data_IF_768585956356
#
_entry.id   IF_768585956356
#
_cell.length_a   1.000
_cell.length_b   1.000
_cell.length_c   1.000
_cell.angle_alpha   90.00
_cell.angle_beta   90.00
_cell.angle_gamma   90.00
#
_symmetry.space_group_name_H-M   'P 1'
#
loop_
_entity.id
_entity.type
_entity.pdbx_description
1 polymer ?
#
# COMPACT_ATOMS: atom_id res chain seq x y z
N UNK A 1 -55.36 18.12 38.94
CA UNK A 1 -55.95 18.74 37.61
C UNK A 1 -54.46 19.25 37.16
N UNK A 2 -54.00 18.59 36.49
CA UNK A 2 -53.35 18.83 34.96
C UNK A 2 -52.37 20.28 34.56
N UNK A 3 -51.57 19.83 34.35
CA UNK A 3 -50.86 19.21 32.93
C UNK A 3 -49.42 19.58 32.58
N UNK A 4 -48.40 18.58 32.14
CA UNK A 4 -47.10 18.37 31.82
C UNK A 4 -47.11 18.76 30.24
N UNK A 5 -46.41 20.19 29.87
CA UNK A 5 -46.05 20.31 28.25
C UNK A 5 -45.08 21.21 27.93
N UNK A 6 -44.03 19.53 27.36
CA UNK A 6 -42.48 20.28 27.07
C UNK A 6 -42.53 20.88 25.51
N UNK A 7 -41.55 21.38 25.09
CA UNK A 7 -40.91 21.41 23.74
C UNK A 7 -40.98 23.31 23.88
N UNK A 8 -39.66 23.99 22.89
CA UNK A 8 -38.95 23.30 21.81
C UNK A 8 -37.46 24.35 22.27
N UNK A 9 -36.52 23.62 21.42
CA UNK A 9 -34.94 24.55 21.36
C UNK A 9 -35.49 24.59 20.03
N UNK A 10 -34.79 25.77 19.21
CA UNK A 10 -34.56 25.89 17.96
C UNK A 10 -32.89 25.46 17.40
N UNK A 11 -33.17 25.47 16.07
CA UNK A 11 -31.69 24.75 15.66
C UNK A 11 -30.92 25.71 15.13
N UNK A 12 -29.59 25.17 14.81
CA UNK A 12 -28.51 26.44 14.48
C UNK A 12 -28.01 25.43 13.54
N UNK A 13 -28.44 26.62 12.42
CA UNK A 13 -27.96 26.40 11.28
C UNK A 13 -26.39 25.53 10.71
N UNK A 14 -26.35 24.47 9.61
CA UNK A 14 -25.02 24.66 8.97
C UNK A 14 -24.28 26.06 8.88
N UNK A 15 -22.95 25.79 8.50
CA UNK A 15 -22.28 26.57 8.02
C UNK A 15 -21.57 25.69 6.99
N UNK A 16 -20.64 25.74 5.52
CA UNK A 16 -20.37 25.24 5.06
C UNK A 16 -18.40 25.68 5.46
N UNK A 17 -17.50 24.70 5.53
CA UNK A 17 -16.66 25.05 5.03
C UNK A 17 -15.65 25.23 4.40
N UNK A 18 -15.88 27.17 4.27
CA UNK A 18 -14.80 27.43 3.13
C UNK A 18 -13.36 27.81 3.04
N UNK A 19 -12.47 27.04 2.13
CA UNK A 19 -11.39 28.13 2.07
C UNK A 19 -10.18 27.99 3.07
N UNK A 20 -9.12 27.10 2.91
CA UNK A 20 -7.57 27.15 2.95
C UNK A 20 -7.03 28.20 2.16
N UNK A 21 -7.05 29.79 3.19
CA UNK A 21 -6.53 30.55 2.55
C UNK A 21 -4.65 30.20 2.69
N UNK A 22 -4.23 30.21 1.91
CA UNK A 22 -2.74 30.17 1.23
C UNK A 22 -1.67 31.38 1.91
N UNK A 23 -1.27 31.35 3.19
CA UNK A 23 -0.31 32.62 3.91
C UNK A 23 1.23 32.57 2.93
N UNK A 24 1.28 33.26 2.11
CA UNK A 24 2.26 34.06 1.47
C UNK A 24 2.95 34.66 2.36
N UNK A 25 4.03 33.91 3.12
CA UNK A 25 5.23 34.89 3.83
C UNK A 25 5.95 35.66 3.23
N UNK A 26 5.81 36.92 2.92
CA UNK A 26 6.74 37.91 2.76
C UNK A 26 7.39 38.32 3.86
N UNK A 27 8.71 38.65 4.21
CA UNK A 27 9.05 39.58 5.05
C UNK A 27 9.73 40.32 4.81
N UNK A 28 10.03 41.46 5.18
CA UNK A 28 10.08 42.97 4.98
C UNK A 28 11.20 43.71 4.92
N UNK A 29 11.43 44.52 3.79
CA UNK A 29 12.37 45.28 4.01
C UNK A 29 12.45 46.73 4.75
N UNK A 30 13.37 46.95 5.54
CA UNK A 30 13.71 48.65 5.87
C UNK A 30 14.23 48.56 7.48
N UNK A 31 15.98 49.08 7.44
CA UNK A 31 16.76 49.82 8.01
C UNK A 31 17.85 50.32 6.64
N UNK A 32 17.74 51.91 7.15
CA UNK A 32 18.33 52.54 6.62
C UNK A 32 19.72 53.27 7.29
N UNK A 33 20.31 54.30 7.42
CA UNK A 33 21.85 54.49 7.04
C UNK A 33 22.81 55.23 7.80
N UNK A 34 23.77 55.49 7.58
CA UNK A 34 24.64 56.33 8.58
C UNK A 34 25.86 55.47 8.12
N UNK A 35 26.92 56.44 8.20
CA UNK A 35 28.15 57.26 7.23
C UNK A 35 29.85 57.08 7.73
N UNK A 36 30.92 57.28 7.18
CA UNK A 36 32.11 57.66 6.97
C UNK A 36 33.15 56.34 7.04
N UNK A 37 33.92 55.74 6.45
CA UNK A 37 35.05 56.34 5.21
C UNK A 37 36.06 55.79 5.06
N UNK A 38 37.19 56.37 4.07
CA UNK A 38 37.76 56.14 3.22
C UNK A 38 39.34 55.27 3.38
N UNK A 39 39.74 54.38 2.54
CA UNK A 39 41.01 54.36 1.84
C UNK A 39 41.19 53.50 0.53
N UNK A 40 41.75 54.61 -0.17
CA UNK A 40 42.70 54.03 -1.05
C UNK A 40 42.99 52.54 -1.39
N UNK A 41 43.46 51.59 -2.90
CA UNK A 41 44.15 52.09 -3.70
C UNK A 41 43.96 51.29 -5.01
N UNK A 42 43.42 51.95 -6.11
CA UNK A 42 44.67 51.69 -7.30
C UNK A 42 44.96 50.44 -8.14
N UNK A 43 45.30 50.74 -9.21
CA UNK A 43 44.74 49.29 -10.23
C UNK A 43 45.84 48.92 -11.03
N UNK A 44 45.56 47.36 -11.77
CA UNK A 44 46.83 46.71 -12.30
C UNK A 44 46.45 46.32 -13.52
N UNK A 45 46.28 46.89 -14.67
CA UNK A 45 46.67 47.26 -16.14
C UNK A 45 47.53 45.63 -16.55
N UNK A 46 46.98 45.16 -17.97
CA UNK A 46 48.10 44.28 -18.28
C UNK A 46 47.46 43.56 -19.80
N UNK A 47 47.42 43.34 -21.31
CA UNK A 47 47.09 42.60 -21.98
C UNK A 47 48.22 41.48 -22.29
N UNK A 48 48.11 41.12 -23.81
CA UNK A 48 49.24 39.99 -24.66
C UNK A 48 48.89 39.03 -23.82
N UNK A 49 49.10 37.85 -25.14
CA UNK A 49 49.26 37.96 -26.91
C UNK A 49 48.28 36.45 -27.33
N UNK A 50 48.35 36.37 -28.80
CA UNK A 50 48.05 35.54 -29.79
C UNK A 50 49.34 35.83 -30.76
N UNK A 51 49.17 34.65 -31.60
CA UNK A 51 49.65 33.21 -32.13
C UNK A 51 50.87 33.12 -32.70
N UNK A 52 51.41 31.77 -33.15
CA UNK A 52 50.87 31.76 -34.73
C UNK A 52 50.93 30.27 -35.01
N UNK A 53 50.51 30.34 -36.70
CA UNK A 53 50.36 29.51 -37.75
C UNK A 53 51.04 28.67 -37.78
N UNK A 54 50.16 27.02 -38.41
CA UNK A 54 50.68 26.35 -38.93
C UNK A 54 49.29 25.24 -39.83
N UNK A 55 49.13 25.04 -40.74
CA UNK A 55 49.52 25.15 -42.56
C UNK A 55 49.32 23.81 -42.84
N UNK A 56 48.57 23.36 -43.65
CA UNK A 56 48.59 22.16 -44.73
C UNK A 56 46.80 21.83 -45.15
N UNK A 57 46.75 22.41 -46.26
CA UNK A 57 46.51 21.61 -47.89
C UNK A 57 45.96 20.16 -47.84
N UNK A 58 45.09 20.35 -48.61
CA UNK A 58 44.23 20.64 -49.82
C UNK A 58 43.41 20.11 -50.67
N UNK A 59 42.62 20.70 -51.47
CA UNK A 59 41.75 20.58 -52.04
C UNK A 59 41.37 18.67 -53.08
N UNK A 60 40.25 18.33 -53.47
CA UNK A 60 39.18 18.84 -54.00
C UNK A 60 38.64 17.95 -54.47
N UNK A 61 37.26 18.11 -55.36
CA UNK A 61 35.72 17.18 -55.12
C UNK A 61 35.75 16.19 -56.85
N UNK A 62 33.89 15.96 -56.57
CA UNK A 62 33.20 15.55 -57.55
C UNK A 62 33.62 14.41 -58.22
N UNK A 63 32.67 13.42 -58.86
CA UNK A 63 31.21 13.86 -59.36
C UNK A 63 30.12 12.79 -59.23
N UNK A 64 28.83 13.01 -59.42
CA UNK A 64 27.76 12.06 -59.38
C UNK A 64 27.09 10.98 -60.32
N UNK A 65 26.64 10.37 -60.09
CA UNK A 65 25.77 9.44 -61.03
C UNK A 65 24.22 9.29 -60.53
N UNK A 66 23.10 9.88 -61.37
CA UNK A 66 21.67 9.49 -60.95
C UNK A 66 21.25 7.98 -61.80
N UNK A 67 20.51 7.65 -61.78
CA UNK A 67 19.20 6.93 -62.51
C UNK A 67 18.29 5.98 -61.30
N UNK A 68 17.11 6.20 -61.17
CA UNK A 68 16.35 5.75 -61.92
C UNK A 68 15.69 4.50 -61.67
N UNK A 69 14.57 4.36 -61.16
CA UNK A 69 13.09 3.07 -61.41
C UNK A 69 12.92 2.83 -60.09
N UNK A 70 11.24 2.43 -59.53
CA UNK A 70 10.47 2.44 -60.03
C UNK A 70 9.88 0.67 -59.82
N UNK A 71 8.90 0.80 -59.34
CA UNK A 71 7.92 -0.27 -59.36
C UNK A 71 8.08 -1.36 -57.76
N UNK A 72 7.03 -1.04 -57.14
CA UNK A 72 6.37 -2.28 -56.58
C UNK A 72 6.75 -4.12 -57.02
N UNK A 73 6.59 -4.61 -55.31
CA UNK A 73 5.79 -5.60 -55.43
C UNK A 73 6.19 -6.21 -53.88
N UNK A 74 4.75 -6.40 -53.14
CA UNK A 74 4.63 -7.92 -52.25
C UNK A 74 6.34 -8.64 -51.66
N UNK A 75 6.07 -8.75 -50.54
CA UNK A 75 6.56 -9.91 -49.92
C UNK A 75 6.60 -10.06 -48.42
N UNK A 76 5.79 -10.66 -47.56
CA UNK A 76 5.63 -10.66 -46.36
C UNK A 76 7.33 -11.24 -45.92
N UNK A 77 7.26 -10.67 -44.60
CA UNK A 77 8.53 -11.18 -43.83
C UNK A 77 8.31 -10.51 -42.13
N UNK A 78 7.24 -11.67 -41.60
CA UNK A 78 7.92 -11.26 -40.01
C UNK A 78 9.22 -11.30 -40.02
N UNK A 79 9.72 -10.58 -38.40
CA UNK A 79 11.17 -11.48 -38.01
C UNK A 79 10.56 -11.55 -36.39
N UNK A 80 10.83 -12.75 -36.09
CA UNK A 80 11.67 -12.90 -34.59
C UNK A 80 11.17 -12.34 -33.78
N UNK A 81 10.89 -13.48 -32.48
CA UNK A 81 10.87 -13.63 -31.63
C UNK A 81 12.10 -13.50 -30.33
N UNK A 82 11.87 -12.13 -29.54
CA UNK A 82 12.46 -11.93 -29.08
C UNK A 82 12.32 -12.84 -27.33
N UNK A 83 13.39 -13.16 -26.99
CA UNK A 83 13.79 -13.90 -26.00
C UNK A 83 13.37 -12.79 -24.54
N UNK A 84 12.33 -13.59 -23.80
CA UNK A 84 12.26 -12.96 -22.69
C UNK A 84 13.38 -13.31 -21.81
N UNK A 85 14.43 -12.61 -21.03
CA UNK A 85 15.77 -12.61 -20.38
C UNK A 85 14.70 -12.69 -18.86
N UNK A 86 14.16 -13.67 -18.46
CA UNK A 86 14.08 -13.76 -16.71
C UNK A 86 15.37 -13.00 -16.08
N UNK A 87 14.61 -11.81 -15.05
CA UNK A 87 15.91 -11.37 -14.52
C UNK A 87 14.91 -11.96 -13.45
N UNK A 88 15.36 -12.56 -12.78
CA UNK A 88 15.49 -13.02 -11.16
C UNK A 88 16.44 -12.34 -10.38
N UNK A 89 15.78 -10.97 -9.36
CA UNK A 89 16.91 -10.68 -8.47
C UNK A 89 17.34 -11.36 -7.59
N UNK A 90 18.28 -12.04 -7.79
CA UNK A 90 18.62 -12.41 -6.30
C UNK A 90 19.95 -11.18 -5.99
N UNK A 91 20.05 -10.80 -5.28
CA UNK A 91 20.90 -10.32 -4.62
C UNK A 91 20.51 -10.14 -2.20
N UNK A 92 20.99 -11.64 -2.42
CA UNK A 92 21.83 -11.53 -1.23
C UNK A 92 22.31 -10.45 0.10
N UNK A 93 21.73 -10.84 0.45
CA UNK A 93 21.71 -10.11 2.43
C UNK A 93 22.99 -11.83 3.41
N UNK A 94 24.12 -11.70 3.33
CA UNK A 94 24.36 -12.98 3.76
C UNK A 94 24.42 -12.58 4.89
N UNK A 95 23.43 -13.95 5.96
CA UNK A 95 24.14 -14.86 7.25
C UNK A 95 24.45 -14.30 8.52
N UNK A 96 23.50 -14.21 9.72
CA UNK A 96 23.88 -15.13 10.35
C UNK A 96 22.69 -15.07 11.55
N UNK A 97 21.85 -16.14 11.21
CA UNK A 97 20.82 -16.92 12.89
C UNK A 97 21.01 -18.23 12.28
N UNK A 98 21.13 -19.01 13.59
CA UNK A 98 21.47 -20.45 13.47
C UNK A 98 19.86 -20.99 13.63
N UNK A 99 19.83 -22.20 12.75
CA UNK A 99 18.43 -23.13 13.44
C UNK A 99 18.25 -24.04 14.21
N UNK A 100 16.79 -23.74 14.57
CA UNK A 100 16.55 -24.50 15.22
C UNK A 100 15.12 -25.94 14.78
N UNK A 101 16.22 -26.78 14.46
CA UNK A 101 15.53 -27.94 13.97
C UNK A 101 14.23 -28.48 14.64
N UNK A 102 13.27 -28.78 13.46
CA UNK A 102 12.31 -29.38 13.94
C UNK A 102 11.79 -29.88 12.93
N UNK A 103 11.32 -31.95 13.03
CA UNK A 103 11.24 -33.17 12.27
C UNK A 103 10.06 -32.96 11.36
N UNK A 104 10.39 -33.54 10.19
CA UNK A 104 9.33 -34.10 9.28
C UNK A 104 8.97 -35.45 9.29
N UNK A 105 7.55 -35.39 9.65
CA UNK A 105 6.91 -36.59 9.22
C UNK A 105 6.17 -37.28 7.85
N UNK A 106 6.26 -38.17 8.14
CA UNK A 106 6.20 -38.63 6.48
C UNK A 106 4.97 -38.30 5.57
N UNK A 107 4.82 -38.15 4.74
CA UNK A 107 3.38 -38.07 3.77
C UNK A 107 2.82 -40.23 3.06
N UNK A 108 1.69 -40.11 3.42
CA UNK A 108 0.98 -41.24 2.85
C UNK A 108 -0.09 -40.50 1.82
N UNK A 109 0.15 -41.37 0.79
CA UNK A 109 -0.65 -41.48 -0.73
C UNK A 109 -1.95 -41.12 -0.83
N UNK A 110 -2.27 -40.02 -1.87
CA UNK A 110 -3.24 -40.71 -2.53
C UNK A 110 -3.47 -42.07 -3.39
N UNK A 111 -4.06 -42.77 -3.70
CA UNK A 111 -5.32 -42.43 -4.01
C UNK A 111 -6.29 -43.10 -5.05
N UNK A 112 -7.13 -43.90 -4.67
CA UNK A 112 -7.70 -45.28 -5.24
C UNK A 112 -9.29 -45.21 -5.35
N UNK A 113 -9.98 -44.92 -6.54
CA UNK A 113 -11.07 -44.96 -6.91
C UNK A 113 -11.90 -46.10 -6.78
N UNK A 114 -12.99 -46.35 -6.38
CA UNK A 114 -13.96 -47.11 -7.24
C UNK A 114 -15.01 -47.40 -6.39
N UNK A 115 -16.57 -47.46 -7.30
CA UNK A 115 -18.25 -46.91 -7.01
C UNK A 115 -18.99 -47.30 -5.88
N UNK A 116 -19.57 -46.91 -5.83
CA UNK A 116 -20.65 -47.50 -4.77
C UNK A 116 -21.78 -47.53 -5.33
N UNK A 117 -22.65 -49.18 -4.68
CA UNK A 117 -23.43 -49.54 -5.29
C UNK A 117 -24.58 -49.54 -4.07
N UNK A 118 -25.41 -49.14 -4.32
CA UNK A 118 -26.62 -48.88 -2.78
C UNK A 118 -27.08 -50.05 -2.60
N UNK A 119 -27.08 -50.17 -1.12
CA UNK A 119 -27.72 -50.96 -0.28
C UNK A 119 -28.36 -50.88 1.10
N UNK A 120 -29.69 -51.07 1.06
CA UNK A 120 -30.53 -50.79 2.21
C UNK A 120 -29.84 -51.37 3.69
N UNK A 121 -29.72 -50.77 4.66
CA UNK A 121 -29.79 -50.82 5.73
C UNK A 121 -30.73 -52.07 6.56
N UNK A 122 -30.05 -53.15 6.90
CA UNK A 122 -31.66 -53.94 7.86
C UNK A 122 -30.69 -53.84 9.18
N UNK A 123 -32.00 -53.50 10.09
CA UNK A 123 -31.63 -53.40 11.91
C UNK A 123 -31.09 -54.60 11.76
N UNK A 124 -29.64 -54.35 13.02
CA UNK A 124 -29.13 -55.88 13.46
C UNK A 124 -30.10 -56.38 14.95
N UNK A 125 -29.90 -57.47 14.78
CA UNK A 125 -30.70 -58.03 15.28
C UNK A 125 -30.54 -57.95 16.95
N UNK A 126 -31.84 -58.13 18.19
CA UNK A 126 -31.48 -57.49 19.56
C UNK A 126 -30.69 -59.16 19.87
N UNK A 127 -30.01 -57.87 20.76
CA UNK A 127 -28.77 -59.24 21.02
C UNK A 127 -29.13 -58.57 22.86
N UNK A 128 -29.67 -59.32 23.72
CA UNK A 128 -29.88 -58.64 25.22
C UNK A 128 -28.72 -59.03 26.31
N UNK A 129 -27.78 -58.06 25.82
CA UNK A 129 -26.88 -58.52 26.83
C UNK A 129 -27.00 -56.98 27.62
N UNK A 130 -26.94 -57.56 29.49
CA UNK A 130 -26.54 -56.40 30.11
C UNK A 130 -25.89 -55.94 30.25
N UNK A 131 -26.47 -54.43 30.67
CA UNK A 131 -25.36 -53.17 30.52
C UNK A 131 -23.95 -53.61 31.37
N UNK A 132 -22.71 -53.73 31.02
CA UNK A 132 -21.68 -53.46 32.44
C UNK A 132 -21.91 -52.38 33.47
N UNK A 133 -21.93 -52.48 34.70
CA UNK A 133 -22.17 -51.06 34.80
C UNK A 133 -20.73 -50.44 35.28
N UNK A 134 -19.55 -50.97 34.98
CA UNK A 134 -18.01 -50.13 34.52
C UNK A 134 -18.05 -49.26 33.53
N UNK A 135 -18.60 -49.50 32.41
CA UNK A 135 -18.54 -48.52 31.27
C UNK A 135 -19.34 -47.58 31.27
N UNK A 136 -20.47 -47.94 31.98
CA UNK A 136 -21.39 -46.21 32.18
C UNK A 136 -20.80 -45.20 33.14
N UNK A 137 -19.74 -45.69 34.20
CA UNK A 137 -19.26 -44.69 34.79
C UNK A 137 -18.52 -44.04 33.90
N UNK A 138 -17.72 -44.38 33.24
CA UNK A 138 -16.49 -43.96 32.65
C UNK A 138 -17.38 -42.73 31.50
N UNK A 139 -18.10 -43.00 30.62
CA UNK A 139 -19.15 -42.09 29.72
C UNK A 139 -19.79 -40.69 30.55
N UNK A 140 -20.25 -40.97 32.20
CA UNK A 140 -20.43 -40.12 32.88
C UNK A 140 -19.46 -38.77 33.22
N UNK A 141 -17.95 -39.70 33.71
CA UNK A 141 -17.09 -38.73 33.89
C UNK A 141 -16.15 -37.89 32.51
N UNK A 142 -16.34 -38.26 31.75
CA UNK A 142 -15.76 -37.93 29.89
C UNK A 142 -17.34 -36.31 29.65
N UNK A 143 -18.48 -36.39 30.08
CA UNK A 143 -19.39 -35.40 29.92
C UNK A 143 -18.85 -34.53 30.75
N UNK A 144 -18.54 -34.79 31.96
CA UNK A 144 -18.80 -33.60 33.46
C UNK A 144 -17.39 -33.02 32.66
N UNK A 145 -16.08 -33.45 32.26
CA UNK A 145 -14.79 -32.85 31.93
C UNK A 145 -14.99 -32.30 30.88
N UNK A 146 -16.00 -32.45 29.70
CA UNK A 146 -16.48 -31.54 28.57
C UNK A 146 -17.10 -30.58 28.80
N UNK A 147 -18.06 -30.63 29.85
CA UNK A 147 -18.86 -29.45 30.19
C UNK A 147 -18.29 -28.21 30.97
N UNK A 148 -16.88 -28.97 31.95
CA UNK A 148 -15.65 -28.04 32.93
C UNK A 148 -14.65 -27.13 32.09
N UNK A 149 -14.89 -27.54 30.87
CA UNK A 149 -14.01 -26.74 29.95
C UNK A 149 -14.68 -25.63 28.97
N UNK A 150 -15.73 -26.01 28.98
CA UNK A 150 -16.73 -25.26 28.22
C UNK A 150 -16.91 -23.89 29.07
N UNK A 151 -17.01 -23.85 30.27
CA UNK A 151 -17.38 -22.34 30.99
C UNK A 151 -16.11 -21.97 31.36
N UNK A 152 -14.83 -22.34 31.09
CA UNK A 152 -13.24 -21.52 31.48
C UNK A 152 -13.02 -20.42 30.41
N UNK A 153 -13.75 -20.24 29.09
CA UNK A 153 -14.09 -19.41 27.97
C UNK A 153 -15.07 -18.44 28.10
N UNK A 154 -15.90 -17.99 29.36
CA UNK A 154 -16.50 -17.39 29.64
C UNK A 154 -15.97 -16.31 30.55
N UNK A 155 -14.40 -15.87 30.76
CA UNK A 155 -14.22 -14.79 30.46
C UNK A 155 -14.07 -14.05 29.43
N UNK A 156 -15.74 -13.78 29.01
CA UNK A 156 -15.69 -12.96 27.93
C UNK A 156 -15.27 -11.61 28.29
N UNK A 157 -14.10 -11.71 27.58
CA UNK A 157 -13.70 -9.94 27.65
C UNK A 157 -15.00 -9.43 27.13
N UNK A 158 -15.12 -8.43 27.62
CA UNK A 158 -16.45 -7.62 27.14
C UNK A 158 -15.86 -6.63 25.74
N UNK A 159 -15.98 -7.31 25.01
CA UNK A 159 -15.32 -6.95 23.62
C UNK A 159 -16.45 -5.41 23.35
N UNK A 160 -15.77 -4.29 24.20
CA UNK A 160 -16.43 -2.90 24.44
C UNK A 160 -16.99 -2.40 23.20
N UNK A 161 -17.91 -2.52 22.46
CA UNK A 161 -19.20 -2.28 21.71
C UNK A 161 -18.24 -0.98 20.81
N UNK A 162 -17.78 -2.21 19.22
CA UNK A 162 -17.09 -0.72 18.62
C UNK A 162 -17.64 0.41 18.22
N UNK A 163 -16.74 1.34 18.81
CA UNK A 163 -17.29 2.59 18.41
C UNK A 163 -17.18 2.85 16.93
N UNK A 164 -18.24 4.14 16.62
CA UNK A 164 -18.24 4.38 15.13
C UNK A 164 -16.47 4.90 14.82
N UNK A 165 -15.67 5.34 15.39
CA UNK A 165 -14.35 5.87 15.65
C UNK A 165 -13.31 4.51 14.87
N UNK A 166 -14.17 3.09 15.95
CA UNK A 166 -13.13 2.17 15.37
C UNK A 166 -14.10 1.44 13.79
N UNK A 167 -14.82 1.54 14.25
CA UNK A 167 -15.90 1.21 12.43
C UNK A 167 -14.68 1.79 11.62
N UNK A 168 -14.49 3.19 11.28
CA UNK A 168 -14.18 4.07 10.29
C UNK A 168 -12.35 3.04 10.12
N UNK A 169 -11.54 3.00 11.47
CA UNK A 169 -10.65 3.23 11.05
C UNK A 169 -10.43 1.25 11.10
N UNK A 170 -11.12 0.48 10.71
CA UNK A 170 -11.19 -0.75 10.53
C UNK A 170 -11.54 -0.45 8.77
N UNK A 171 -12.94 0.21 9.03
CA UNK A 171 -13.02 0.68 7.10
C UNK A 171 -11.95 1.11 6.22
N UNK A 172 -11.33 1.86 7.10
CA UNK A 172 -10.10 2.32 6.29
C UNK A 172 -8.65 1.43 6.21
N UNK A 173 -9.14 0.50 7.30
CA UNK A 173 -7.81 -0.76 7.06
C UNK A 173 -7.87 -1.41 5.94
N UNK A 174 -9.70 -2.12 5.68
CA UNK A 174 -10.26 -2.54 4.70
C UNK A 174 -9.80 -2.49 3.59
N UNK A 175 -9.89 -0.72 2.85
CA UNK A 175 -9.49 -0.34 1.72
C UNK A 175 -7.75 -0.35 1.18
N UNK A 176 -7.19 0.46 2.50
CA UNK A 176 -5.72 0.69 2.51
C UNK A 176 -5.05 -0.80 2.51
N UNK A 177 -5.68 -1.37 2.93
CA UNK A 177 -4.68 -2.58 3.96
C UNK A 177 -3.90 -2.58 5.45
N UNK A 178 -3.12 -0.99 5.10
CA UNK A 178 -2.02 -1.23 6.31
C UNK A 178 -2.33 0.79 6.04
N UNK A 179 -1.89 0.60 7.76
CA UNK A 179 -1.91 2.20 8.11
C UNK A 179 -0.72 2.42 9.24
N UNK A 180 -0.31 3.23 8.81
CA UNK A 180 1.25 3.80 10.20
C UNK A 180 0.07 4.09 11.40
N UNK A 181 1.04 3.99 12.63
CA UNK A 181 0.48 4.46 14.24
C UNK A 181 0.23 6.41 13.40
N UNK A 182 0.96 6.60 12.69
CA UNK A 182 0.77 8.28 12.75
C UNK A 182 -0.48 9.03 11.70
N UNK A 183 -0.92 7.50 10.71
CA UNK A 183 -1.62 8.19 10.03
C UNK A 183 -2.87 7.71 10.80
N UNK A 184 -3.08 6.99 11.43
CA UNK A 184 -4.13 6.73 12.44
C UNK A 184 -4.01 7.75 13.24
N UNK A 185 -3.31 8.13 13.96
CA UNK A 185 -3.35 9.40 15.26
C UNK A 185 -3.50 10.67 14.22
N UNK A 186 -2.89 11.25 13.32
CA UNK A 186 -3.82 11.93 12.58
C UNK A 186 -5.00 12.21 12.55
N UNK A 187 -5.30 11.03 11.30
CA UNK A 187 -7.06 11.05 11.02
C UNK A 187 -7.89 11.08 12.02
N UNK A 188 -7.75 10.16 13.23
CA UNK A 188 -8.81 9.61 14.52
C UNK A 188 -8.17 10.90 15.60
N UNK A 189 -7.61 10.84 15.79
CA UNK A 189 -6.85 11.99 17.47
C UNK A 189 -6.12 12.62 16.59
N UNK A 190 -6.58 13.67 16.04
CA UNK A 190 -5.43 14.79 15.31
C UNK A 190 -4.56 15.71 17.02
N UNK A 191 -5.98 15.83 17.91
CA UNK A 191 -5.54 16.60 19.18
C UNK A 191 -4.96 16.13 20.41
N UNK A 192 -4.92 14.34 20.10
CA UNK A 192 -4.71 13.60 21.27
C UNK A 192 -3.65 13.13 21.71
N UNK A 193 -3.27 13.35 22.80
CA UNK A 193 -1.64 12.21 22.99
C UNK A 193 -1.41 11.09 22.04
N UNK A 194 -0.55 10.67 21.46
CA UNK A 194 -0.43 9.18 21.25
C UNK A 194 -0.33 7.75 21.72
N UNK A 195 -0.24 8.47 23.11
CA UNK A 195 -0.73 7.21 24.54
C UNK A 195 -2.16 6.84 24.01
N UNK A 196 -2.96 7.82 23.95
CA UNK A 196 -4.60 7.63 23.77
C UNK A 196 -4.85 6.72 22.66
N UNK A 197 -4.31 7.14 21.71
CA UNK A 197 -4.30 6.54 20.29
C UNK A 197 -4.13 4.84 20.49
N UNK A 198 -2.46 4.61 21.22
CA UNK A 198 -2.25 3.37 21.31
C UNK A 198 -3.20 2.53 21.96
N UNK A 199 -3.32 2.80 23.40
CA UNK A 199 -4.12 2.33 24.42
C UNK A 199 -5.85 1.63 23.37
N UNK A 200 -6.23 2.54 22.52
CA UNK A 200 -7.16 2.53 22.18
C UNK A 200 -7.16 0.87 20.80
N UNK A 201 -5.98 1.46 19.88
CA UNK A 201 -4.99 0.55 19.33
C UNK A 201 -5.10 -1.09 19.83
N UNK A 202 -4.43 -1.01 21.35
CA UNK A 202 -3.87 -2.08 21.77
C UNK A 202 -5.20 -3.08 21.65
N UNK A 203 -7.01 -1.90 22.66
CA UNK A 203 -7.68 -3.15 22.46
C UNK A 203 -8.32 -3.39 21.45
N UNK A 204 -8.21 -3.23 20.24
CA UNK A 204 -8.78 -3.49 18.83
C UNK A 204 -8.42 -5.01 18.79
N UNK A 205 -6.83 -4.57 19.24
CA UNK A 205 -5.43 -5.93 18.71
C UNK A 205 -5.89 -7.02 19.52
N UNK A 206 -6.12 -6.89 21.03
CA UNK A 206 -6.31 -8.24 21.99
C UNK A 206 -7.16 -8.08 21.68
N UNK A 207 -8.60 -7.55 21.17
CA UNK A 207 -9.83 -8.09 20.40
C UNK A 207 -9.92 -8.86 19.27
N UNK A 208 -8.56 -9.06 18.66
CA UNK A 208 -8.12 -9.41 17.43
C UNK A 208 -8.85 -9.08 15.95
N UNK A 209 -9.11 -7.70 16.27
CA UNK A 209 -9.91 -6.84 14.82
C UNK A 209 -8.54 -6.05 13.92
N UNK A 210 -7.55 -5.76 15.02
CA UNK A 210 -6.66 -5.65 14.26
C UNK A 210 -5.10 -6.38 14.63
N UNK A 211 -3.93 -6.14 13.77
CA UNK A 211 -2.73 -6.46 13.93
C UNK A 211 -1.56 -5.61 14.06
N UNK A 212 -0.82 -5.68 14.50
CA UNK A 212 0.77 -4.28 14.46
C UNK A 212 1.98 -4.70 14.48
N UNK A 213 2.51 -4.55 13.30
CA UNK A 213 4.01 -4.66 12.89
C UNK A 213 4.88 -3.74 13.20
N UNK A 214 6.30 -3.94 13.58
CA UNK A 214 6.91 -2.59 13.21
C UNK A 214 7.97 -3.01 12.02
N UNK A 215 8.02 -2.09 10.70
CA UNK A 215 9.11 -2.24 9.87
C UNK A 215 10.20 -1.32 9.87
N UNK A 216 10.78 -0.88 9.28
CA UNK A 216 11.93 -0.04 9.19
C UNK A 216 11.54 0.99 8.36
N UNK A 217 11.46 1.89 8.84
CA UNK A 217 11.28 2.87 8.09
C UNK A 217 12.52 3.56 6.62
N UNK A 218 12.34 4.92 5.62
CA UNK A 218 13.23 4.82 4.64
C UNK A 218 14.65 5.16 5.15
N UNK A 219 14.62 5.86 6.60
CA UNK A 219 16.14 5.78 6.87
C UNK A 219 16.51 4.63 7.59
N UNK A 220 17.94 4.09 7.86
CA UNK A 220 18.08 3.14 8.68
C UNK A 220 18.28 3.50 10.49
N UNK A 221 17.55 2.26 10.84
CA UNK A 221 17.68 3.09 12.37
C UNK A 221 16.22 3.38 12.93
N UNK A 222 15.11 3.80 12.46
CA UNK A 222 14.31 4.22 11.59
C UNK A 222 13.24 3.29 12.09
N UNK A 223 11.66 2.92 12.87
CA UNK A 223 10.95 2.13 12.60
C UNK A 223 9.84 2.64 12.58
N UNK A 224 8.78 1.91 11.92
CA UNK A 224 7.48 2.53 12.03
C UNK A 224 6.46 1.07 12.22
N UNK A 225 5.73 2.06 13.04
CA UNK A 225 4.74 1.08 13.38
C UNK A 225 3.47 1.03 12.55
N UNK A 226 3.27 -0.01 12.14
CA UNK A 226 2.13 -0.31 11.21
C UNK A 226 0.79 -1.32 11.87
N UNK A 227 -0.40 -0.78 11.09
CA UNK A 227 -1.26 -2.04 11.56
C UNK A 227 -1.96 -2.38 10.33
N UNK A 228 -2.59 -3.70 10.26
CA UNK A 228 -3.62 -4.42 9.27
C UNK A 228 -4.78 -5.05 10.14
N UNK A 229 -5.39 -5.67 9.40
CA UNK A 229 -6.60 -6.19 9.83
C UNK A 229 -6.24 -7.60 10.56
N UNK A 230 -6.82 -7.91 11.55
CA UNK A 230 -7.18 -9.33 12.32
C UNK A 230 -8.08 -10.01 11.70
N UNK A 231 -8.06 -11.14 11.73
CA UNK A 231 -9.48 -12.22 11.61
C UNK A 231 -10.52 -11.23 11.55
N UNK A 232 -11.25 -11.29 13.38
CA UNK A 232 -12.15 -10.29 13.41
C UNK A 232 -12.65 -9.12 12.66
N UNK A 233 -11.25 -8.42 12.41
CA UNK A 233 -11.34 -7.14 11.27
C UNK A 233 -12.22 -7.38 10.12
N UNK A 234 -11.08 -8.91 9.62
CA UNK A 234 -12.12 -9.17 8.31
C UNK A 234 -12.88 -9.36 8.17
N UNK A 235 -14.04 -10.12 9.48
CA UNK A 235 -15.19 -11.24 9.33
C UNK A 235 -15.73 -9.78 9.25
N UNK A 236 -15.63 -8.55 10.18
CA UNK A 236 -16.42 -7.49 10.38
C UNK A 236 -16.84 -6.81 9.39
N UNK A 237 -15.40 -6.43 8.56
CA UNK A 237 -15.36 -5.70 7.27
C UNK A 237 -16.08 -6.21 5.77
N UNK A 238 -16.13 -7.42 5.74
CA UNK A 238 -16.95 -8.65 5.10
C UNK A 238 -18.60 -8.66 5.11
N UNK A 239 -18.88 -8.50 6.30
CA UNK A 239 -19.95 -8.54 7.09
C UNK A 239 -21.08 -7.78 6.91
N UNK A 240 -22.03 -7.81 6.99
CA UNK A 240 -23.38 -6.65 5.99
C UNK A 240 -22.56 -5.18 7.05
N UNK A 241 -22.35 -4.77 7.71
CA UNK A 241 -21.88 -3.78 8.53
C UNK A 241 -21.13 -2.71 7.85
N UNK A 242 -19.60 -3.95 7.37
CA UNK A 242 -18.97 -3.38 6.47
C UNK A 242 -18.77 -3.38 4.61
N UNK A 243 -19.33 -4.73 4.52
CA UNK A 243 -20.08 -4.40 3.21
C UNK A 243 -18.91 -4.21 1.74
N UNK A 244 -17.56 -4.91 2.34
CA UNK A 244 -16.34 -5.11 1.61
C UNK A 244 -16.58 -6.57 0.88
N UNK A 245 -16.00 -6.72 -0.27
CA UNK A 245 -15.64 -7.86 -0.87
C UNK A 245 -14.34 -8.45 -0.43
N UNK A 246 -14.86 -9.99 0.19
CA UNK A 246 -13.63 -10.84 1.01
C UNK A 246 -12.61 -10.79 0.46
N UNK A 247 -12.61 -11.42 -1.17
CA UNK A 247 -11.51 -11.15 -2.21
C UNK A 247 -10.47 -10.09 -2.04
N UNK A 248 -11.10 -8.99 -1.97
CA UNK A 248 -10.44 -7.33 -1.93
C UNK A 248 -10.17 -6.99 -0.83
N UNK A 249 -10.43 -7.70 0.22
CA UNK A 249 -9.83 -7.69 1.61
C UNK A 249 -8.85 -8.35 2.45
N UNK A 250 -7.65 -7.72 2.77
CA UNK A 250 -6.58 -8.50 3.42
C UNK A 250 -6.30 -8.88 4.83
N UNK A 251 -5.19 -9.39 5.13
CA UNK A 251 -5.40 -9.61 7.15
C UNK A 251 -3.39 -9.82 7.10
N UNK A 252 -2.99 -9.32 5.97
CA UNK A 252 -1.48 -9.17 6.20
C UNK A 252 -0.82 -7.82 5.51
N UNK A 253 0.11 -7.42 5.60
CA UNK A 253 0.83 -6.00 5.56
C UNK A 253 1.15 -5.99 4.56
N UNK A 254 1.35 -7.05 3.80
CA UNK A 254 2.46 -7.11 2.22
C UNK A 254 3.38 -7.82 2.22
N UNK A 255 4.14 -7.54 1.74
CA UNK A 255 5.89 -7.71 1.74
C UNK A 255 6.07 -6.55 2.42
N UNK A 256 7.27 -6.92 3.12
CA UNK A 256 7.92 -5.91 3.77
C UNK A 256 8.91 -5.20 3.00
N UNK A 257 8.93 -5.04 1.56
CA UNK A 257 10.00 -4.10 0.85
C UNK A 257 8.65 -2.96 0.06
N UNK A 258 7.59 -3.38 -0.09
CA UNK A 258 6.37 -3.31 -0.62
C UNK A 258 5.50 -2.49 0.68
N UNK A 259 5.76 -2.40 1.94
CA UNK A 259 4.81 -2.12 3.18
C UNK A 259 5.24 -0.40 3.12
N UNK A 260 6.16 -0.10 2.96
CA UNK A 260 6.27 1.82 3.08
C UNK A 260 5.84 2.29 2.07
N UNK A 261 6.15 1.38 0.57
CA UNK A 261 5.19 2.31 -0.94
C UNK A 261 3.96 2.05 -0.25
N UNK A 262 3.08 1.38 0.41
CA UNK A 262 1.68 1.41 0.18
C UNK A 262 1.37 2.35 1.78
N UNK A 263 2.28 2.24 2.86
CA UNK A 263 1.74 3.48 3.78
C UNK A 263 2.32 5.24 3.05
N UNK A 264 3.09 5.21 1.92
CA UNK A 264 3.19 6.44 1.28
C UNK A 264 1.86 6.75 0.42
N UNK A 265 1.67 5.75 -0.38
CA UNK A 265 0.57 6.06 -0.94
C UNK A 265 -0.92 6.39 -0.04
N UNK A 266 -0.50 5.80 0.75
CA UNK A 266 -2.05 5.86 1.47
C UNK A 266 -1.54 7.28 2.35
N UNK A 267 -0.84 8.20 2.19
CA UNK A 267 -1.20 9.64 2.46
C UNK A 267 -1.92 10.17 1.68
N UNK A 268 -2.44 9.58 0.02
CA UNK A 268 -2.67 10.29 -0.99
C UNK A 268 -4.27 10.04 -0.64
N UNK A 269 -5.03 9.01 -0.39
CA UNK A 269 -5.91 8.75 0.75
C UNK A 269 -6.81 9.33 1.52
N UNK A 270 -6.05 9.90 2.81
CA UNK A 270 -6.42 10.84 3.24
C UNK A 270 -7.00 12.72 2.59
N UNK A 271 -6.09 12.92 1.80
CA UNK A 271 -6.52 13.91 0.85
C UNK A 271 -7.88 14.14 0.01
N UNK A 272 -8.10 12.81 -0.74
CA UNK A 272 -9.48 12.57 -1.57
C UNK A 272 -10.19 12.91 -0.84
N UNK A 273 -11.00 13.19 -1.77
CA UNK A 273 -12.81 13.69 -1.04
C UNK A 273 -13.49 11.84 -0.93
N UNK A 274 -14.59 11.92 -0.64
CA UNK A 274 -15.33 11.01 0.11
C UNK A 274 -15.61 10.05 -1.35
N UNK A 275 -16.11 10.06 -1.97
CA UNK A 275 -16.25 9.77 -3.51
C UNK A 275 -15.22 9.05 -4.13
N UNK A 276 -13.91 9.96 -3.93
CA UNK A 276 -12.79 9.37 -4.40
C UNK A 276 -12.24 8.56 -3.87
N UNK A 277 -12.03 8.38 -2.45
CA UNK A 277 -11.82 7.48 -1.45
C UNK A 277 -12.41 6.00 -1.46
N UNK A 278 -14.22 6.21 -1.72
CA UNK A 278 -14.86 4.99 -2.13
C UNK A 278 -14.33 4.29 -3.12
N UNK A 279 -13.73 4.73 -4.56
CA UNK A 279 -13.44 4.06 -5.28
C UNK A 279 -11.41 3.87 -5.12
N UNK A 280 -11.07 4.12 -3.88
CA UNK A 280 -9.52 3.59 -3.83
C UNK A 280 -9.32 2.48 -3.68
N UNK A 281 -8.16 1.90 -4.71
CA UNK A 281 -7.67 0.24 -4.62
C UNK A 281 -6.10 0.57 -4.65
N UNK A 282 -5.86 -0.48 -3.69
CA UNK A 282 -4.63 -0.60 -3.52
C UNK A 282 -3.25 -1.81 -4.71
N UNK A 283 -2.62 -1.52 -5.26
CA UNK A 283 -1.77 -2.37 -6.13
C UNK A 283 -2.58 -4.12 -6.01
N UNK A 284 -2.24 -4.23 -4.73
CA UNK A 284 -2.87 -6.26 -5.13
C UNK A 284 -4.33 -6.24 -5.58
N UNK A 285 -5.31 -5.17 -5.24
CA UNK A 285 -6.81 -5.32 -5.62
C UNK A 285 -6.71 -5.29 -6.93
N UNK A 286 -6.06 -3.94 -7.64
CA UNK A 286 -6.06 -3.80 -8.83
C UNK A 286 -5.48 -5.07 -10.14
N UNK A 287 -4.65 -6.19 -9.03
CA UNK A 287 -3.80 -7.43 -10.17
C UNK A 287 -5.22 -8.23 -9.93
N UNK A 288 -5.98 -8.51 -8.43
CA UNK A 288 -6.92 -9.40 -8.57
C UNK A 288 -8.10 -8.91 -9.21
N UNK A 289 -8.49 -7.92 -9.32
CA UNK A 289 -9.54 -7.46 -10.36
C UNK A 289 -9.10 -7.59 -11.82
N UNK A 290 -8.04 -7.33 -12.26
CA UNK A 290 -7.46 -7.62 -13.70
C UNK A 290 -6.97 -9.08 -14.15
N UNK A 291 -7.54 -10.13 -13.15
CA UNK A 291 -7.27 -11.27 -13.10
C UNK A 291 -5.79 -11.44 -13.57
N UNK A 292 -4.88 -10.64 -13.16
CA UNK A 292 -3.13 -10.45 -13.41
C UNK A 292 -2.54 -11.46 -12.43
N UNK A 293 -2.47 -12.85 -12.55
CA UNK A 293 -1.46 -13.78 -12.07
C UNK A 293 -0.27 -13.43 -12.60
N UNK A 294 0.57 -13.30 -12.19
CA UNK A 294 2.46 -13.45 -12.21
C UNK A 294 2.11 -14.25 -13.47
N UNK A 295 2.83 -13.92 -14.69
CA UNK A 295 2.82 -14.67 -15.89
C UNK A 295 2.41 -14.04 -17.15
N UNK A 296 1.42 -13.19 -16.91
CA UNK A 296 0.81 -11.95 -18.34
C UNK A 296 1.26 -11.03 -18.49
N UNK A 297 2.66 -10.96 -19.66
CA UNK A 297 2.24 -9.70 -20.25
C UNK A 297 2.41 -8.40 -19.45
N UNK A 298 3.64 -7.64 -18.87
CA UNK A 298 4.60 -6.68 -18.93
C UNK A 298 4.01 -5.07 -18.74
N UNK A 299 2.17 -5.74 -17.94
CA UNK A 299 1.62 -4.16 -17.81
C UNK A 299 2.61 -4.03 -16.12
N UNK A 300 2.98 -3.15 -15.91
CA UNK A 300 3.25 -2.53 -14.33
C UNK A 300 2.04 -2.42 -13.67
N UNK A 301 1.61 -2.59 -12.49
CA UNK A 301 0.66 -2.43 -11.60
C UNK A 301 0.96 -1.02 -11.01
N UNK A 302 0.75 0.01 -10.60
CA UNK A 302 0.73 1.25 -9.92
C UNK A 302 0.54 0.80 -8.39
N UNK A 303 1.05 1.54 -7.46
CA UNK A 303 1.11 1.10 -5.63
C UNK A 303 -0.74 1.40 -5.36
N UNK A 304 -1.11 2.08 -5.60
CA UNK A 304 -2.56 2.27 -5.40
C UNK A 304 -3.47 3.28 -6.73
N UNK A 305 -4.60 2.93 -6.98
CA UNK A 305 -5.48 3.83 -8.20
C UNK A 305 -6.60 4.45 -7.42
N UNK A 306 -7.04 5.64 -7.96
CA UNK A 306 -8.59 5.83 -7.55
C UNK A 306 -9.23 6.67 -8.43
N UNK A 307 -10.36 7.06 -8.61
CA UNK A 307 -11.48 7.54 -10.25
C UNK A 307 -11.49 8.99 -9.12
N UNK A 308 -10.83 10.02 -9.81
CA UNK A 308 -11.23 11.29 -9.59
C UNK A 308 -12.20 11.76 -9.60
N UNK A 309 -12.77 12.51 -8.99
CA UNK A 309 -14.54 13.55 -8.92
C UNK A 309 -14.70 13.71 -10.14
N UNK A 310 -14.28 14.01 -11.57
CA UNK A 310 -14.40 14.27 -13.09
C UNK A 310 -14.37 12.93 -13.68
N UNK A 311 -14.06 12.16 -13.00
CA UNK A 311 -14.58 10.47 -13.41
C UNK A 311 -12.79 10.06 -14.27
N UNK A 312 -11.87 10.38 -13.93
CA UNK A 312 -10.50 9.85 -14.81
C UNK A 312 -9.99 9.14 -13.64
N UNK A 313 -9.43 7.92 -14.13
CA UNK A 313 -8.48 7.13 -13.75
C UNK A 313 -7.40 7.50 -12.99
N UNK A 314 -6.95 7.85 -11.62
CA UNK A 314 -5.45 8.59 -11.22
C UNK A 314 -4.93 7.38 -10.82
N UNK A 315 -3.18 7.11 -11.13
CA UNK A 315 -2.82 6.23 -10.60
C UNK A 315 -1.72 7.04 -9.26
N UNK A 316 -1.23 6.17 -8.57
CA UNK A 316 -0.65 6.57 -7.13
C UNK A 316 0.63 5.71 -7.52
N UNK A 317 1.65 6.28 -7.48
CA UNK A 317 2.94 5.38 -7.46
C UNK A 317 4.01 6.23 -6.41
N UNK A 318 4.33 5.18 -5.06
CA UNK A 318 5.66 5.84 -4.29
C UNK A 318 7.00 5.11 -4.72
N UNK A 319 7.64 6.84 -4.60
CA UNK A 319 9.56 6.17 -4.55
C UNK A 319 9.73 6.70 -3.32
N UNK A 320 10.32 5.61 -2.30
CA UNK A 320 10.62 5.42 -0.63
C UNK A 320 11.54 5.87 -0.72
N UNK A 321 12.77 6.89 -2.03
CA UNK A 321 14.26 7.02 -2.39
C UNK A 321 14.55 5.68 -2.67
N UNK A 322 14.54 4.66 -3.03
CA UNK A 322 15.29 3.40 -3.66
C UNK A 322 14.60 2.89 -4.76
N UNK A 323 14.25 3.66 -5.94
CA UNK A 323 14.32 3.63 -7.04
C UNK A 323 15.52 4.01 -7.90
N UNK A 324 15.55 2.79 -8.70
CA UNK A 324 16.67 3.33 -9.66
C UNK A 324 16.27 3.73 -10.94
N UNK A 325 16.86 4.19 -11.83
CA UNK A 325 16.83 5.11 -12.37
C UNK A 325 16.10 4.04 -13.78
N UNK A 326 16.13 2.87 -14.16
CA UNK A 326 15.77 2.11 -14.72
C UNK A 326 14.32 1.80 -14.45
N UNK A 327 14.10 1.83 -12.79
CA UNK A 327 12.65 1.39 -12.27
C UNK A 327 11.58 2.68 -12.80
N UNK A 328 12.54 3.55 -12.82
CA UNK A 328 11.55 5.11 -12.86
C UNK A 328 11.03 5.11 -14.40
N UNK A 329 12.00 4.76 -15.04
CA UNK A 329 11.88 4.60 -16.74
C UNK A 329 10.63 3.47 -17.00
N UNK A 330 10.75 2.35 -16.57
CA UNK A 330 10.10 1.32 -16.67
C UNK A 330 8.80 1.74 -16.10
N UNK A 331 8.32 2.22 -14.69
CA UNK A 331 6.81 2.78 -14.72
C UNK A 331 6.50 3.84 -15.09
N UNK A 332 7.92 4.94 -15.17
CA UNK A 332 6.45 6.50 -16.37
C UNK A 332 6.38 6.11 -17.95
N UNK A 333 6.92 4.75 -18.48
CA UNK A 333 6.31 4.33 -19.56
C UNK A 333 5.02 3.52 -19.90
N UNK A 334 5.31 2.67 -18.28
CA UNK A 334 4.25 2.10 -18.31
C UNK A 334 2.88 3.12 -18.06
N UNK A 335 3.05 3.97 -17.31
CA UNK A 335 1.86 4.94 -17.24
C UNK A 335 1.81 5.79 -18.07
N UNK A 336 2.10 5.70 -19.36
CA UNK A 336 2.31 6.97 -20.27
C UNK A 336 0.89 7.19 -20.44
N UNK A 337 0.56 8.34 -20.75
CA UNK A 337 -1.41 8.61 -21.24
C UNK A 337 -2.38 8.51 -19.37
N UNK A 338 -1.90 7.82 -18.40
CA UNK A 338 -2.62 8.27 -17.28
C UNK A 338 -2.43 9.28 -16.55
N UNK A 339 -3.14 10.09 -15.91
CA UNK A 339 -2.74 10.60 -14.85
C UNK A 339 -2.26 10.28 -13.55
N UNK A 340 -1.06 10.67 -13.03
CA UNK A 340 -0.07 9.62 -12.39
C UNK A 340 -0.06 10.84 -11.16
N UNK A 341 -0.26 10.22 -9.98
CA UNK A 341 0.55 11.35 -8.46
C UNK A 341 2.12 10.70 -7.90
N UNK A 342 3.20 10.93 -8.19
CA UNK A 342 4.20 10.50 -7.66
C UNK A 342 4.41 10.69 -6.09
N UNK A 343 4.34 9.79 -4.91
CA UNK A 343 4.49 10.27 -3.85
C UNK A 343 6.20 10.11 -3.28
N UNK A 344 6.94 10.73 -3.49
CA UNK A 344 8.46 10.92 -3.01
C UNK A 344 8.87 11.67 -1.45
N UNK A 345 10.10 11.40 -1.38
CA UNK A 345 10.47 12.25 -0.25
C UNK A 345 11.42 13.74 -1.32
N UNK A 346 10.94 14.79 -0.04
CA UNK A 346 11.52 15.86 -0.46
C UNK A 346 13.14 15.72 -1.39
N UNK A 347 12.85 16.38 -2.48
CA UNK A 347 13.91 16.54 -3.32
C UNK A 347 14.98 15.51 -4.19
N UNK A 348 13.83 14.64 -4.09
CA UNK A 348 13.37 13.40 -5.17
C UNK A 348 13.05 13.60 -6.32
N UNK A 349 12.12 14.58 -6.59
CA UNK A 349 11.19 15.39 -7.57
C UNK A 349 11.72 15.18 -8.57
N UNK A 350 12.93 15.74 -9.05
CA UNK A 350 14.09 16.05 -10.05
C UNK A 350 14.76 15.26 -10.60
N UNK A 351 14.76 14.04 -9.66
CA UNK A 351 15.38 12.51 -10.09
C UNK A 351 14.73 12.29 -10.88
N UNK A 352 12.86 12.11 -10.23
CA UNK A 352 12.13 10.97 -11.08
C UNK A 352 11.66 11.82 -12.53
N UNK A 353 11.45 12.78 -12.52
CA UNK A 353 11.28 13.86 -13.73
C UNK A 353 12.20 13.64 -14.53
N UNK A 354 13.46 13.64 -14.41
CA UNK A 354 14.56 13.25 -15.63
C UNK A 354 14.43 11.87 -16.01
N UNK A 355 14.26 11.02 -15.01
CA UNK A 355 13.74 10.18 -15.78
C UNK A 355 12.40 9.44 -16.11
N UNK A 356 11.62 10.66 -16.52
CA UNK A 356 10.45 10.03 -17.44
C UNK A 356 9.09 10.47 -16.48
N UNK A 357 9.12 10.38 -15.57
CA UNK A 357 7.92 10.59 -14.45
C UNK A 357 7.39 12.11 -14.81
N UNK A 358 6.22 11.74 -14.87
CA UNK A 358 5.14 12.94 -15.47
C UNK A 358 3.92 13.00 -14.22
N UNK A 359 3.49 14.25 -13.92
CA UNK A 359 1.97 14.30 -13.55
C UNK A 359 2.50 15.16 -11.75
N UNK A 360 1.87 15.00 -10.90
CA UNK A 360 1.60 15.82 -9.77
C UNK A 360 2.83 14.80 -8.57
N UNK A 361 3.62 15.54 -8.24
CA UNK A 361 4.18 14.94 -7.37
C UNK A 361 4.20 15.39 -5.70
N UNK A 362 3.61 14.59 -5.06
CA UNK A 362 3.48 14.81 -3.48
C UNK A 362 4.69 14.31 -2.74
N UNK A 363 4.92 15.62 -1.92
CA UNK A 363 6.63 14.89 -1.53
C UNK A 363 6.27 15.13 -0.10
N UNK A 364 7.19 14.56 0.91
CA UNK A 364 6.93 14.20 2.64
C UNK A 364 8.62 14.53 2.92
N UNK A 365 8.25 15.05 3.99
CA UNK A 365 9.66 15.14 4.97
C UNK A 365 10.21 13.85 5.60
N UNK A 366 11.79 13.58 5.86
CA UNK A 366 11.76 12.72 6.04
C UNK A 366 12.77 12.50 7.84
#
# INVERSE_FOLDING_TARGET
>A
MERSVRWNAPSALEQPPGQLRLRNTSLPLGIAPGPDGPERSKPGSGPSAAPPLRGGKGASPLPPSALRGSRSALTLAAPAALRSAGNACTGSWGQHFTACRLRSGPQKGAGGSTPCPLLNPQPPPGGDNPPDPHKTLRRFLAGLLFYGRCLTIAKITKAKQLTERDKAILTDLARCRVLSLEQIKNAYWPTAKERTCLERLQRLEKAGYIQSETVPGEKPGIWVRVFCLGHQGKEWATGPEGGFDSKKVFIHPGKWDEILHQVRTNEIYYRLSPTERDTFRIGDVIEVEREYYKGSGGIEVPDAAYVSDSGEEVYVEADVGHYTSAQVRAKAASFEGTRTIWVCPAGRERFLQRHGARGEFFTYAL
#
